data_IF_446564808195
#
_entry.id   IF_446564808195
#
_cell.length_a   1.000
_cell.length_b   1.000
_cell.length_c   1.000
_cell.angle_alpha   90.00
_cell.angle_beta   90.00
_cell.angle_gamma   90.00
#
_symmetry.space_group_name_H-M   'P 1'
#
loop_
_entity.id
_entity.type
_entity.pdbx_description
1 polymer ?
#
# COMPACT_ATOMS: atom_id res chain seq x y z
N UNK A 1 -7.56 7.94 -18.09
CA UNK A 1 -6.00 7.39 -17.43
C UNK A 1 -5.98 8.52 -16.16
N UNK A 2 -6.58 8.60 -15.14
CA UNK A 2 -6.29 9.53 -14.30
C UNK A 2 -4.70 9.81 -13.18
N UNK A 3 -4.21 10.42 -13.18
CA UNK A 3 -2.84 10.99 -12.58
C UNK A 3 -2.57 10.40 -11.33
N UNK A 4 -1.51 10.00 -11.09
CA UNK A 4 -1.06 9.68 -9.70
C UNK A 4 -1.21 10.86 -8.64
N UNK A 5 -1.00 11.78 -9.12
CA UNK A 5 -1.32 13.53 -8.86
C UNK A 5 -2.43 13.54 -8.43
N UNK A 6 -3.74 13.39 -9.29
CA UNK A 6 -4.83 13.59 -8.94
C UNK A 6 -5.48 12.66 -7.73
N UNK A 7 -5.07 11.70 -7.53
CA UNK A 7 -5.57 10.62 -6.51
C UNK A 7 -4.71 11.28 -5.04
N UNK A 8 -3.32 12.00 -5.03
CA UNK A 8 -2.56 12.22 -4.24
C UNK A 8 -3.67 14.11 -3.21
N UNK A 9 -3.79 14.62 -4.53
CA UNK A 9 -4.68 15.66 -4.13
C UNK A 9 -6.18 15.46 -3.85
N UNK A 10 -6.60 14.42 -3.57
CA UNK A 10 -8.15 14.11 -2.96
C UNK A 10 -7.59 13.70 -1.85
N UNK A 11 -6.56 12.59 -1.49
CA UNK A 11 -6.25 12.11 -0.40
C UNK A 11 -5.78 12.93 0.44
N UNK A 12 -5.21 14.37 0.20
CA UNK A 12 -5.08 15.65 1.37
C UNK A 12 -6.46 15.75 2.00
N UNK A 13 -7.51 15.74 1.83
CA UNK A 13 -9.05 15.68 2.26
C UNK A 13 -9.46 14.84 3.04
N UNK A 14 -9.11 13.93 3.25
CA UNK A 14 -9.35 13.03 4.18
C UNK A 14 -7.96 12.60 5.74
N UNK A 15 -8.20 13.35 7.24
CA UNK A 15 -8.02 13.33 7.82
C UNK A 15 -8.50 11.73 8.62
N UNK A 16 -8.13 10.80 8.23
CA UNK A 16 -7.79 9.16 9.26
C UNK A 16 -8.25 8.38 8.01
N UNK A 17 -7.98 7.95 6.71
CA UNK A 17 -8.00 6.68 6.39
C UNK A 17 -7.10 6.05 6.60
N UNK A 18 -7.15 5.29 7.41
CA UNK A 18 -6.10 3.93 7.49
C UNK A 18 -6.56 3.13 6.36
N UNK A 19 -5.33 2.64 5.98
CA UNK A 19 -5.94 1.73 4.58
C UNK A 19 -4.39 0.68 4.85
N UNK A 20 -4.65 -0.37 4.29
CA UNK A 20 -4.37 -1.94 4.35
C UNK A 20 -3.10 -1.88 2.68
N UNK A 21 -1.84 -2.35 3.38
CA UNK A 21 -0.60 -2.04 2.41
C UNK A 21 -0.03 -3.87 2.39
N UNK A 22 0.48 -4.04 1.13
CA UNK A 22 0.91 -5.43 0.93
C UNK A 22 1.83 -5.25 -0.15
N UNK A 23 2.89 -6.08 0.01
CA UNK A 23 4.18 -6.03 -0.74
C UNK A 23 3.32 -7.29 -2.27
N UNK A 24 3.72 -6.11 -3.06
CA UNK A 24 3.07 -7.09 -4.65
C UNK A 24 4.03 -7.97 -4.59
N UNK A 25 5.62 -8.63 -4.20
CA UNK A 25 6.54 -9.39 -4.15
C UNK A 25 5.69 -11.17 -3.22
N UNK A 26 4.79 -10.82 -2.32
CA UNK A 26 3.75 -11.38 -1.34
C UNK A 26 2.93 -11.67 -2.04
N UNK A 27 2.16 -10.57 -2.82
CA UNK A 27 1.19 -10.97 -3.02
C UNK A 27 0.88 -12.09 -4.62
N UNK A 28 2.34 -11.73 -5.03
CA UNK A 28 2.70 -12.91 -6.26
C UNK A 28 3.21 -14.47 -5.81
N UNK A 29 4.10 -14.40 -4.71
CA UNK A 29 4.24 -15.59 -3.57
C UNK A 29 3.16 -16.27 -3.21
N UNK A 30 2.33 -15.34 -2.86
CA UNK A 30 1.19 -15.84 -1.90
C UNK A 30 0.23 -17.24 -2.87
N UNK A 31 -0.03 -16.11 -4.48
CA UNK A 31 -0.80 -17.50 -5.40
C UNK A 31 -0.05 -18.26 -5.84
N UNK A 32 1.65 -18.64 -5.84
CA UNK A 32 1.97 -19.48 -6.37
C UNK A 32 2.08 -20.51 -5.51
N UNK A 33 2.17 -20.27 -4.36
CA UNK A 33 2.19 -21.20 -2.94
C UNK A 33 0.45 -21.54 -3.05
N UNK A 34 -0.50 -20.99 -3.41
CA UNK A 34 -2.00 -21.49 -3.14
C UNK A 34 -2.06 -22.06 -4.56
N UNK A 35 -1.50 -22.04 -5.32
CA UNK A 35 -1.77 -22.81 -7.01
C UNK A 35 -1.06 -24.55 -6.21
N UNK A 36 0.65 -23.92 -6.41
CA UNK A 36 1.32 -25.25 -5.71
C UNK A 36 1.00 -26.29 -4.73
N UNK A 37 0.21 -25.75 -3.59
CA UNK A 37 0.05 -26.60 -2.92
C UNK A 37 -1.48 -26.98 -2.74
N UNK A 38 -0.99 -28.77 -2.71
CA UNK A 38 -3.06 -29.53 -3.30
C UNK A 38 -3.73 -29.51 -1.89
N UNK A 39 -2.96 -28.57 -0.78
CA UNK A 39 -4.45 -28.49 0.74
C UNK A 39 -4.31 -27.50 1.06
N UNK A 40 -4.29 -26.31 -0.39
CA UNK A 40 -5.14 -24.93 -0.07
C UNK A 40 -6.45 -24.78 -0.28
N UNK A 41 -6.95 -23.76 -0.19
CA UNK A 41 -8.75 -23.85 -0.39
C UNK A 41 -9.02 -23.28 0.39
N UNK A 42 -9.77 -21.78 -0.76
CA UNK A 42 -10.75 -21.39 -0.08
C UNK A 42 -10.51 -20.03 0.13
N UNK A 43 -10.09 -18.82 0.35
CA UNK A 43 -9.53 -17.33 0.69
C UNK A 43 -8.65 -17.15 1.87
N UNK A 44 -7.58 -16.21 0.87
CA UNK A 44 -6.82 -16.36 1.88
C UNK A 44 -6.51 -14.40 1.74
N UNK A 45 -6.46 -13.79 3.33
CA UNK A 45 -6.60 -12.68 3.47
C UNK A 45 -5.15 -12.11 3.44
N UNK A 46 -4.50 -11.26 2.20
CA UNK A 46 -2.98 -10.84 2.25
C UNK A 46 -3.00 -9.41 3.07
N UNK A 47 -2.58 -9.19 3.98
CA UNK A 47 -2.38 -7.30 4.45
C UNK A 47 -1.41 -7.79 5.05
N UNK A 48 -0.07 -6.77 4.42
CA UNK A 48 1.42 -6.85 5.20
C UNK A 48 1.21 -5.77 6.49
N UNK A 49 0.68 -4.61 6.25
CA UNK A 49 0.69 -2.97 7.79
C UNK A 49 -0.75 -2.25 7.06
N UNK A 50 -1.06 -1.99 8.18
CA UNK A 50 -1.95 -0.80 8.25
C UNK A 50 -1.33 0.47 8.01
N UNK A 51 -2.14 1.07 7.73
CA UNK A 51 -0.82 2.64 7.56
C UNK A 51 -1.88 3.84 7.53
N UNK A 52 -1.77 4.81 8.67
CA UNK A 52 -2.22 6.16 7.96
C UNK A 52 -1.58 6.21 7.05
N UNK A 53 -1.82 7.83 5.88
CA UNK A 53 -0.91 7.74 4.89
C UNK A 53 -0.02 8.87 5.32
N UNK A 54 -0.17 9.63 6.03
CA UNK A 54 1.09 10.20 6.71
C UNK A 54 2.33 9.54 6.99
N UNK A 55 1.94 7.99 7.67
CA UNK A 55 3.07 7.45 7.82
C UNK A 55 4.25 6.96 6.20
N UNK A 56 3.35 7.06 5.83
CA UNK A 56 3.88 6.81 4.28
C UNK A 56 4.49 7.80 3.75
N UNK A 57 3.89 8.82 3.57
CA UNK A 57 4.30 10.15 3.57
C UNK A 57 5.80 10.33 4.23
N UNK A 58 5.91 10.41 5.57
CA UNK A 58 7.06 10.21 6.15
C UNK A 58 8.27 9.13 5.76
N UNK A 59 7.80 7.75 5.80
CA UNK A 59 8.48 7.30 5.18
C UNK A 59 9.32 7.10 3.39
N UNK A 60 8.21 7.31 2.82
CA UNK A 60 8.76 8.17 1.97
C UNK A 60 9.79 9.35 1.50
N UNK A 61 9.35 10.53 2.51
CA UNK A 61 10.40 11.43 3.00
C UNK A 61 11.48 10.89 3.27
N UNK A 62 11.84 10.21 4.46
CA UNK A 62 13.03 9.32 4.77
C UNK A 62 13.88 8.97 3.59
N UNK A 63 13.49 8.42 2.54
CA UNK A 63 13.91 7.86 1.68
C UNK A 63 14.56 8.58 0.17
N UNK A 64 13.42 9.70 0.38
CA UNK A 64 13.95 10.38 -0.66
C UNK A 64 13.37 12.01 -0.37
N UNK A 65 14.21 12.64 0.06
CA UNK A 65 14.17 13.96 1.23
C UNK A 65 14.14 15.17 0.30
N UNK A 66 14.46 15.00 -1.09
CA UNK A 66 14.35 16.27 -2.18
C UNK A 66 13.02 15.93 -2.59
N UNK A 67 12.01 15.15 -2.54
CA UNK A 67 11.17 15.04 -3.45
C UNK A 67 10.11 16.06 -2.51
N UNK A 68 9.32 16.81 -3.02
CA UNK A 68 8.54 17.75 -2.62
C UNK A 68 7.03 16.97 -2.70
N UNK A 69 7.11 16.38 -1.29
CA UNK A 69 5.54 16.27 -0.68
C UNK A 69 4.67 16.50 -0.01
N UNK A 70 3.31 16.74 -0.14
CA UNK A 70 2.90 17.73 0.61
C UNK A 70 2.83 17.07 2.08
N UNK A 71 3.47 18.56 3.00
CA UNK A 71 3.66 18.63 4.36
C UNK A 71 2.43 18.89 5.03
N UNK A 72 1.81 18.33 5.93
CA UNK A 72 0.70 18.69 6.77
C UNK A 72 -0.06 19.74 6.65
#
# INVERSE_FOLDING_TARGET
MRSLFSLYAELETFPGIIDKFVDVRDVSNAHIQAFEKASASGRYCLVGKLGHISEIVKIVHEHYPTLHLPER
#
